data_IF_464970965447
#
_entry.id   IF_464970965447
#
_cell.length_a   1.000
_cell.length_b   1.000
_cell.length_c   1.000
_cell.angle_alpha   90.00
_cell.angle_beta   90.00
_cell.angle_gamma   90.00
#
_symmetry.space_group_name_H-M   'P 1'
#
loop_
_entity.id
_entity.type
_entity.pdbx_description
1 polymer ?
#
# COMPACT_ATOMS: atom_id res chain seq x y z
N UNK A 1 34.57 -15.67 -4.32
CA UNK A 1 33.39 -14.72 -4.05
C UNK A 1 32.53 -15.55 -5.74
N UNK A 2 32.84 -15.73 -6.52
CA UNK A 2 32.61 -16.42 -7.48
C UNK A 2 31.82 -17.63 -7.11
N UNK A 3 32.31 -18.48 -6.95
CA UNK A 3 31.45 -19.56 -6.57
C UNK A 3 30.30 -19.88 -5.84
N UNK A 4 30.21 -18.63 -4.75
CA UNK A 4 29.01 -17.96 -3.37
C UNK A 4 28.38 -17.35 -4.67
N UNK A 5 28.23 -17.01 -5.43
CA UNK A 5 27.39 -15.78 -6.76
C UNK A 5 26.55 -17.01 -7.39
N UNK A 6 27.46 -17.88 -8.07
CA UNK A 6 26.80 -18.99 -8.81
C UNK A 6 25.73 -19.98 -8.08
N UNK A 7 26.28 -20.26 -6.56
CA UNK A 7 25.37 -20.60 -5.65
C UNK A 7 24.37 -20.23 -5.53
N UNK A 8 23.94 -18.79 -4.91
CA UNK A 8 23.01 -17.84 -4.79
C UNK A 8 22.14 -18.11 -6.12
N UNK A 9 23.04 -18.02 -7.30
CA UNK A 9 22.42 -18.09 -8.63
C UNK A 9 21.16 -19.17 -9.44
N UNK A 10 22.18 -20.33 -8.81
CA UNK A 10 21.33 -21.57 -9.16
C UNK A 10 20.35 -21.51 -7.69
N UNK A 11 20.60 -21.30 -6.58
CA UNK A 11 19.18 -21.54 -5.54
C UNK A 11 17.85 -20.35 -5.76
N UNK A 12 18.48 -19.38 -6.59
CA UNK A 12 17.27 -18.00 -6.93
C UNK A 12 16.65 -18.89 -8.28
N UNK A 13 17.24 -19.47 -9.24
CA UNK A 13 16.46 -20.31 -10.29
C UNK A 13 15.69 -21.54 -10.34
N UNK A 14 16.53 -22.61 -9.48
CA UNK A 14 15.67 -23.76 -8.76
C UNK A 14 14.32 -23.01 -8.37
N UNK A 15 14.16 -22.27 -7.09
CA UNK A 15 13.27 -21.45 -6.33
C UNK A 15 12.41 -21.01 -7.39
N UNK A 16 12.86 -20.36 -8.95
CA UNK A 16 11.53 -19.22 -9.91
C UNK A 16 11.54 -20.40 -10.44
N UNK A 17 11.61 -21.68 -10.80
CA UNK A 17 11.49 -22.81 -11.74
C UNK A 17 10.01 -23.53 -11.33
N UNK A 18 10.04 -23.63 -9.64
CA UNK A 18 9.35 -24.37 -8.73
C UNK A 18 7.89 -23.22 -9.10
N UNK A 19 8.22 -22.25 -8.55
CA UNK A 19 7.39 -21.15 -8.95
C UNK A 19 6.25 -21.49 -10.00
N UNK A 20 7.07 -21.37 -11.42
CA UNK A 20 6.77 -21.55 -12.66
C UNK A 20 5.66 -22.86 -12.77
N UNK A 21 6.50 -24.04 -12.55
CA UNK A 21 5.88 -25.33 -13.11
C UNK A 21 4.31 -25.12 -12.09
N UNK A 22 4.82 -24.73 -10.65
CA UNK A 22 3.23 -24.40 -10.36
C UNK A 22 2.18 -23.98 -10.87
N UNK A 23 2.54 -22.84 -10.57
CA UNK A 23 1.95 -21.95 -12.08
C UNK A 23 1.50 -22.12 -13.25
N UNK A 24 1.89 -22.89 -14.17
CA UNK A 24 1.57 -23.73 -14.70
C UNK A 24 0.69 -24.68 -14.51
N UNK A 25 0.43 -25.39 -13.47
CA UNK A 25 0.01 -26.54 -13.25
C UNK A 25 -1.61 -26.15 -12.37
N UNK A 26 -1.68 -25.03 -12.16
CA UNK A 26 -2.79 -24.12 -11.52
C UNK A 26 -3.37 -23.33 -12.74
N UNK A 27 -2.73 -23.33 -14.09
CA UNK A 27 -3.39 -22.07 -14.94
C UNK A 27 -5.32 -22.24 -15.71
N UNK A 28 -5.23 -23.71 -15.29
CA UNK A 28 -6.40 -24.05 -15.68
C UNK A 28 -8.02 -24.35 -14.63
N UNK A 29 -6.92 -23.74 -13.30
CA UNK A 29 -8.20 -23.96 -12.31
C UNK A 29 -9.12 -23.46 -11.90
N UNK A 30 -9.35 -22.31 -12.54
CA UNK A 30 -10.46 -21.13 -12.70
C UNK A 30 -10.00 -19.92 -11.94
N UNK A 31 -8.70 -19.94 -10.61
CA UNK A 31 -8.46 -19.28 -10.13
C UNK A 31 -8.46 -17.69 -10.10
N UNK A 32 -8.58 -17.13 -11.36
CA UNK A 32 -7.92 -16.27 -12.26
C UNK A 32 -9.01 -16.05 -13.07
N UNK A 33 -9.12 -14.10 -13.41
CA UNK A 33 -9.97 -13.94 -14.12
C UNK A 33 -9.33 -12.52 -15.01
N UNK A 34 -10.02 -12.49 -16.35
CA UNK A 34 -9.42 -11.12 -17.16
C UNK A 34 -10.29 -9.95 -17.24
N UNK A 35 -9.33 -8.77 -16.74
CA UNK A 35 -9.70 -7.56 -16.31
C UNK A 35 -10.46 -6.69 -17.95
N UNK A 36 -11.41 -6.43 -17.80
CA UNK A 36 -11.93 -5.68 -19.08
C UNK A 36 -11.08 -4.05 -19.09
N UNK A 37 -10.86 -3.85 -20.30
CA UNK A 37 -9.95 -2.19 -20.70
C UNK A 37 -11.15 -1.18 -20.61
N UNK A 38 -11.38 -0.62 -19.48
CA UNK A 38 -12.60 0.35 -18.95
C UNK A 38 -12.45 1.17 -20.11
N UNK A 39 -13.42 2.47 -20.34
CA UNK A 39 -13.30 3.47 -20.50
C UNK A 39 -13.39 4.20 -19.42
N UNK A 40 -12.59 5.29 -18.98
CA UNK A 40 -13.29 6.28 -17.97
C UNK A 40 -13.97 6.95 -17.83
N UNK A 41 -14.38 7.15 -19.56
CA UNK A 41 -15.86 7.96 -19.04
C UNK A 41 -15.88 9.56 -18.43
N UNK A 42 -16.48 9.76 -17.73
CA UNK A 42 -16.93 10.84 -16.58
C UNK A 42 -15.87 10.38 -14.88
N UNK A 43 -15.53 9.83 -14.89
CA UNK A 43 -15.07 9.23 -13.37
C UNK A 43 -14.33 10.15 -13.14
N UNK A 44 -14.61 10.43 -11.47
CA UNK A 44 -13.55 11.52 -10.68
C UNK A 44 -12.62 10.18 -9.69
N UNK A 45 -11.38 10.25 -10.02
CA UNK A 45 -11.01 9.17 -9.61
C UNK A 45 -9.99 10.42 -8.39
N UNK A 46 -9.51 9.60 -6.97
CA UNK A 46 -9.18 9.96 -5.84
C UNK A 46 -8.27 9.57 -5.67
N UNK A 47 -6.53 9.95 -5.51
CA UNK A 47 -5.69 9.20 -4.83
C UNK A 47 -5.40 9.91 -3.57
N UNK A 48 -5.09 9.57 -2.27
CA UNK A 48 -3.99 9.94 -1.63
C UNK A 48 -2.85 9.52 -0.75
N UNK A 49 -1.86 10.32 -0.28
CA UNK A 49 -0.82 9.85 0.00
C UNK A 49 -0.25 11.24 0.88
N UNK A 50 0.70 10.55 2.08
CA UNK A 50 1.07 11.43 3.07
C UNK A 50 2.96 11.12 3.04
N UNK A 51 3.43 12.18 3.24
CA UNK A 51 4.99 12.14 3.33
C UNK A 51 5.26 11.86 4.70
N UNK A 52 6.29 11.58 5.54
CA UNK A 52 6.88 12.00 6.79
C UNK A 52 8.30 12.08 6.80
N UNK A 53 8.71 13.12 7.31
CA UNK A 53 10.20 12.92 8.08
C UNK A 53 10.27 12.99 9.61
N UNK A 54 11.32 11.98 10.34
CA UNK A 54 11.71 12.37 11.48
C UNK A 54 12.67 12.76 11.96
N UNK A 55 13.49 13.48 12.74
CA UNK A 55 15.11 13.59 13.37
C UNK A 55 14.92 13.57 15.01
N UNK A 56 16.01 12.48 15.44
CA UNK A 56 15.94 12.42 16.88
C UNK A 56 17.14 13.45 17.10
N UNK A 57 16.57 14.58 17.86
CA UNK A 57 17.96 15.67 18.26
C UNK A 57 17.71 15.47 19.82
N UNK A 58 19.14 16.26 20.00
CA UNK A 58 19.42 15.31 21.45
C UNK A 58 18.49 16.58 22.88
N UNK A 59 18.01 17.43 22.18
CA UNK A 59 16.95 17.80 23.10
C UNK A 59 15.41 17.93 22.73
N UNK A 60 15.06 17.17 21.75
CA UNK A 60 13.73 17.11 21.34
C UNK A 60 13.65 16.08 19.50
N UNK A 61 12.68 15.07 19.87
CA UNK A 61 12.51 14.93 18.52
C UNK A 61 11.00 15.16 17.63
N UNK A 62 11.52 15.48 16.51
CA UNK A 62 10.69 15.91 15.46
C UNK A 62 9.81 15.52 14.44
N UNK A 63 8.71 15.55 13.84
CA UNK A 63 8.52 15.01 12.96
C UNK A 63 7.81 15.91 11.96
N UNK A 64 8.43 16.01 10.94
CA UNK A 64 7.67 16.62 9.68
C UNK A 64 6.27 15.75 8.85
N UNK A 65 5.08 15.97 8.94
CA UNK A 65 4.47 15.56 8.52
C UNK A 65 3.62 16.06 7.35
N UNK A 66 3.13 15.55 5.59
CA UNK A 66 2.32 15.89 4.98
C UNK A 66 1.30 15.45 3.93
N UNK A 67 0.45 15.49 3.89
CA UNK A 67 -0.45 14.45 2.86
C UNK A 67 -1.35 15.67 1.82
N UNK A 68 -1.62 14.77 0.94
CA UNK A 68 -1.78 15.75 -0.45
C UNK A 68 -3.04 14.69 -0.59
N UNK A 69 -4.23 14.88 -0.97
CA UNK A 69 -5.59 14.47 -1.89
C UNK A 69 -5.22 15.01 -3.68
N UNK A 70 -5.26 14.13 -4.44
CA UNK A 70 -5.38 14.80 -5.63
C UNK A 70 -6.68 14.01 -6.84
N UNK A 71 -7.06 14.57 -7.22
CA UNK A 71 -8.29 14.14 -7.81
C UNK A 71 -8.50 14.25 -9.33
N UNK A 72 -8.29 13.62 -10.24
CA UNK A 72 -8.08 13.23 -11.33
C UNK A 72 -9.53 13.40 -12.04
N UNK A 73 -10.30 14.40 -12.75
CA UNK A 73 -11.81 14.78 -13.31
C UNK A 73 -11.42 14.08 -15.08
N UNK A 74 -11.99 12.96 -15.51
CA UNK A 74 -11.82 12.53 -16.29
C UNK A 74 -13.60 12.99 -17.41
N UNK A 75 -12.78 13.38 -18.76
CA UNK A 75 -13.89 13.66 -19.54
C UNK A 75 -14.35 12.89 -20.64
N UNK A 76 -14.95 12.06 -21.67
CA UNK A 76 -14.79 11.20 -22.38
C UNK A 76 -13.83 10.22 -22.30
N UNK A 77 -13.67 9.57 -21.17
CA UNK A 77 -12.30 8.64 -21.40
C UNK A 77 -10.94 9.61 -21.24
N UNK A 78 -10.78 10.85 -21.21
CA UNK A 78 -9.15 11.85 -21.29
C UNK A 78 -9.34 12.60 -19.77
N UNK A 79 -8.44 13.05 -19.22
CA UNK A 79 -8.10 13.84 -18.31
C UNK A 79 -8.34 15.46 -18.44
N UNK A 80 -9.03 15.48 -18.15
CA UNK A 80 -9.60 17.07 -18.16
C UNK A 80 -8.62 18.43 -17.18
N UNK A 81 -8.93 17.60 -16.16
CA UNK A 81 -8.35 18.51 -15.00
C UNK A 81 -7.66 17.25 -13.99
N UNK A 82 -7.22 18.53 -12.82
CA UNK A 82 -6.60 17.75 -11.38
C UNK A 82 -6.95 19.07 -10.75
N UNK A 83 -7.56 18.09 -9.48
CA UNK A 83 -7.54 18.96 -8.04
C UNK A 83 -6.55 18.60 -7.39
N UNK A 84 -6.04 19.76 -6.13
CA UNK A 84 -5.58 18.86 -5.22
C UNK A 84 -6.15 19.37 -3.99
N UNK A 85 -5.95 18.56 -2.81
CA UNK A 85 -5.90 19.18 -1.59
C UNK A 85 -5.13 18.87 -0.19
N UNK A 86 -4.74 19.76 -0.17
CA UNK A 86 -5.19 21.48 0.38
C UNK A 86 -4.36 21.99 -0.49
N UNK A 87 -3.80 22.02 -1.08
CA UNK A 87 -3.30 22.52 -2.58
C UNK A 87 -2.27 21.95 -2.62
N UNK A 88 -1.42 22.25 -4.22
CA UNK A 88 -0.46 21.18 -4.70
C UNK A 88 0.96 20.74 -4.01
N UNK A 89 1.39 21.87 -3.29
CA UNK A 89 2.42 21.19 -1.97
C UNK A 89 1.83 22.09 -0.80
N UNK A 90 1.46 21.31 0.22
CA UNK A 90 0.96 22.19 1.53
C UNK A 90 2.38 22.26 2.62
N UNK A 91 2.11 23.73 3.30
CA UNK A 91 3.54 23.17 4.03
C UNK A 91 3.72 21.52 5.02
N UNK A 92 4.82 21.42 5.13
CA UNK A 92 4.75 20.51 6.44
C UNK A 92 4.42 20.58 7.50
N UNK A 93 3.35 20.02 8.15
CA UNK A 93 3.27 20.17 9.80
C UNK A 93 4.09 19.62 10.73
N UNK A 94 4.78 20.54 11.46
CA UNK A 94 5.43 19.99 12.43
C UNK A 94 5.31 19.17 13.60
N UNK A 95 6.15 18.41 14.21
CA UNK A 95 5.13 17.69 15.55
C UNK A 95 6.28 17.62 16.61
N UNK A 96 6.53 18.13 17.78
CA UNK A 96 7.67 17.79 18.65
C UNK A 96 6.82 17.05 19.56
N UNK A 97 7.85 15.63 19.88
CA UNK A 97 8.00 14.69 20.64
C UNK A 97 9.24 14.71 21.91
N UNK A 98 8.12 14.53 22.88
CA UNK A 98 9.43 14.55 24.15
C UNK A 98 10.08 13.25 23.55
N UNK A 99 11.55 13.61 24.53
CA UNK A 99 12.37 13.00 23.62
C UNK A 99 12.65 11.65 24.90
N UNK A 100 11.73 11.37 26.05
CA UNK A 100 11.70 10.15 27.25
C UNK A 100 10.93 9.24 26.19
N UNK A 101 10.10 9.15 25.07
CA UNK A 101 9.18 8.39 24.55
C UNK A 101 10.27 7.14 23.97
N UNK A 102 10.04 6.06 23.80
CA UNK A 102 11.37 4.84 23.61
C UNK A 102 11.56 4.98 21.98
N UNK A 103 12.07 4.46 21.46
CA UNK A 103 12.94 4.40 20.12
C UNK A 103 11.53 4.13 19.12
N UNK A 104 11.13 2.52 19.84
CA UNK A 104 10.04 1.74 19.32
C UNK A 104 8.87 2.51 19.27
N UNK A 105 8.29 2.94 20.40
CA UNK A 105 7.22 3.79 20.53
C UNK A 105 7.08 4.99 19.88
N UNK A 106 8.35 5.97 19.55
CA UNK A 106 8.42 6.74 18.19
C UNK A 106 7.87 6.78 16.83
N UNK A 107 8.69 5.42 16.61
CA UNK A 107 8.36 4.45 15.51
C UNK A 107 7.14 4.59 15.28
N UNK A 108 6.16 3.84 16.34
CA UNK A 108 5.12 3.82 15.93
C UNK A 108 4.39 5.09 15.96
N UNK A 109 4.27 5.77 16.86
CA UNK A 109 3.56 7.42 17.11
C UNK A 109 3.97 8.65 15.33
N UNK A 110 5.05 8.18 14.85
CA UNK A 110 5.51 8.45 13.74
C UNK A 110 4.64 8.11 12.54
N UNK A 111 4.37 6.77 12.73
CA UNK A 111 3.39 6.40 11.75
C UNK A 111 2.33 6.60 11.68
N UNK A 112 1.37 6.58 12.87
CA UNK A 112 -0.25 6.97 13.53
C UNK A 112 -0.05 8.49 13.12
N UNK A 113 0.68 9.15 13.58
CA UNK A 113 0.64 10.41 12.97
C UNK A 113 0.35 10.67 11.29
N UNK A 114 1.48 10.31 10.51
CA UNK A 114 1.37 10.07 9.20
C UNK A 114 -0.05 9.43 8.83
N UNK A 115 -0.67 8.36 9.23
CA UNK A 115 -1.81 7.86 8.76
C UNK A 115 -3.20 8.92 9.43
N UNK A 116 -3.03 9.69 10.34
CA UNK A 116 -4.12 10.37 10.95
C UNK A 116 -4.03 11.81 10.28
N UNK A 117 -3.05 12.26 9.57
CA UNK A 117 -3.00 13.53 8.23
C UNK A 117 -3.76 12.72 7.32
N UNK A 118 -3.28 12.04 6.44
CA UNK A 118 -3.68 11.02 5.54
C UNK A 118 -5.04 10.72 5.59
N UNK A 119 -5.81 10.41 6.71
CA UNK A 119 -7.06 9.72 6.77
C UNK A 119 -7.67 10.83 6.96
N UNK A 120 -7.30 11.83 7.43
CA UNK A 120 -8.13 13.04 7.55
C UNK A 120 -8.48 14.07 6.85
N UNK A 121 -6.99 13.96 5.83
CA UNK A 121 -6.88 14.64 4.06
C UNK A 121 -8.09 13.82 2.95
N UNK A 122 -8.17 12.44 3.61
CA UNK A 122 -8.84 11.32 2.45
C UNK A 122 -10.53 11.60 2.67
N UNK A 123 -10.72 12.12 4.20
CA UNK A 123 -12.27 12.38 4.52
C UNK A 123 -12.34 13.90 3.81
N UNK A 124 -11.54 14.90 4.02
CA UNK A 124 -12.00 15.89 3.46
C UNK A 124 -12.26 15.68 2.14
N UNK A 125 -11.33 15.04 0.99
CA UNK A 125 -11.37 14.64 -0.35
C UNK A 125 -12.94 14.40 -0.74
N UNK A 126 -13.27 13.32 0.08
CA UNK A 126 -14.50 12.44 0.14
C UNK A 126 -15.52 13.23 -0.16
N UNK A 127 -15.46 14.35 0.90
CA UNK A 127 -16.68 15.69 1.27
C UNK A 127 -16.68 16.61 -0.32
N UNK A 128 -15.22 17.41 -0.57
CA UNK A 128 -14.95 17.94 -1.06
C UNK A 128 -15.39 18.05 -2.73
N UNK A 129 -14.26 16.67 -3.49
CA UNK A 129 -14.53 16.36 -4.08
C UNK A 129 -15.43 14.93 -4.78
N UNK A 130 -16.30 14.49 -4.25
CA UNK A 130 -17.17 13.36 -4.37
C UNK A 130 -16.69 12.33 -5.24
N UNK A 131 -15.83 11.97 -5.33
CA UNK A 131 -15.07 11.11 -6.39
C UNK A 131 -16.17 9.72 -6.47
N UNK A 132 -16.14 9.55 -7.75
CA UNK A 132 -16.26 7.75 -7.66
C UNK A 132 -15.56 6.35 -7.49
N UNK A 133 -14.40 6.83 -7.04
CA UNK A 133 -13.30 6.06 -6.15
C UNK A 133 -12.34 7.13 -5.32
N UNK A 134 -12.09 6.66 -4.53
CA UNK A 134 -10.98 7.38 -3.60
C UNK A 134 -10.10 5.92 -3.40
N UNK A 135 -8.49 6.21 -3.60
CA UNK A 135 -7.53 4.98 -3.76
C UNK A 135 -6.10 5.78 -2.43
N UNK A 136 -6.02 5.16 -1.62
CA UNK A 136 -5.31 5.53 -0.23
C UNK A 136 -4.15 4.72 -0.74
N UNK A 137 -2.66 5.33 -0.68
CA UNK A 137 -1.41 5.03 -0.74
C UNK A 137 -1.35 3.40 0.63
N UNK A 138 -0.84 2.35 0.08
CA UNK A 138 -0.51 1.48 1.17
C UNK A 138 -2.25 0.79 1.55
N UNK A 139 -2.21 0.06 2.69
CA UNK A 139 -3.83 -0.85 2.84
C UNK A 139 -4.65 0.43 3.15
N UNK A 140 -5.98 0.03 3.82
CA UNK A 140 -7.16 0.91 3.87
C UNK A 140 -7.20 0.37 5.44
N UNK A 141 -6.19 -0.37 5.97
CA UNK A 141 -5.94 -0.97 7.48
C UNK A 141 -4.51 -0.60 8.12
N UNK A 142 -5.06 -0.88 9.49
CA UNK A 142 -3.67 -0.19 9.94
C UNK A 142 -2.62 -1.17 10.07
N UNK A 143 -1.47 -1.31 9.48
CA UNK A 143 -0.52 -2.28 9.53
C UNK A 143 -0.43 -2.79 11.32
N UNK A 144 -0.26 -4.29 11.09
CA UNK A 144 0.05 -4.77 12.48
C UNK A 144 0.71 -4.00 13.05
N UNK A 145 2.40 -3.72 12.95
CA UNK A 145 3.38 -2.82 13.11
C UNK A 145 3.17 -1.47 14.27
N UNK A 146 2.12 -0.97 13.51
CA UNK A 146 1.69 0.00 14.06
C UNK A 146 0.71 0.04 15.42
N UNK A 147 0.63 -1.21 15.79
CA UNK A 147 -0.20 -1.60 17.17
C UNK A 147 0.14 -1.54 18.31
N UNK A 148 0.46 -0.35 19.31
CA UNK A 148 1.10 -0.16 20.68
C UNK A 148 0.52 -1.14 21.33
N UNK A 149 1.00 -1.28 23.00
CA UNK A 149 0.85 -1.91 23.69
C UNK A 149 -0.65 -0.79 24.37
N UNK A 150 -1.46 -1.60 25.22
CA UNK A 150 -2.51 -1.00 25.33
C UNK A 150 -1.79 -0.13 26.73
N UNK A 151 -0.70 -0.05 27.39
CA UNK A 151 -0.30 0.23 28.35
C UNK A 151 0.86 1.70 27.62
N UNK A 152 0.92 2.14 26.83
CA UNK A 152 1.68 2.71 26.15
C UNK A 152 1.09 4.15 26.06
N UNK A 153 1.62 5.09 26.18
CA UNK A 153 1.25 6.59 25.81
C UNK A 153 0.52 6.72 24.40
N UNK A 154 1.32 6.02 23.39
CA UNK A 154 0.87 6.27 22.27
C UNK A 154 -0.68 5.51 22.10
N UNK A 155 -0.99 4.78 22.66
CA UNK A 155 -2.15 3.86 22.73
C UNK A 155 -3.48 5.04 22.22
N UNK A 156 -3.65 5.82 22.53
CA UNK A 156 -4.72 6.83 22.47
C UNK A 156 -4.76 7.29 20.87
N UNK A 157 -3.54 7.12 20.27
CA UNK A 157 -3.29 8.06 19.20
C UNK A 157 -4.05 6.81 18.30
N UNK A 158 -3.22 5.38 18.24
CA UNK A 158 -3.92 4.20 17.27
C UNK A 158 -5.27 4.02 17.80
N UNK A 159 -6.12 4.51 18.97
CA UNK A 159 -7.71 4.60 19.05
C UNK A 159 -8.27 5.40 18.05
N UNK A 160 -7.57 6.72 18.37
CA UNK A 160 -7.63 8.10 17.17
C UNK A 160 -7.94 7.34 15.85
N UNK A 161 -6.48 6.68 15.26
CA UNK A 161 -6.79 6.64 13.63
C UNK A 161 -7.56 5.42 13.11
N UNK A 162 -7.53 4.39 14.59
CA UNK A 162 -8.55 3.54 14.15
C UNK A 162 -10.31 4.15 14.24
N UNK A 163 -10.39 4.84 15.21
CA UNK A 163 -11.82 5.54 14.32
C UNK A 163 -11.62 6.24 13.23
N UNK A 164 -11.05 7.07 12.56
CA UNK A 164 -10.72 7.64 11.45
C UNK A 164 -11.30 6.67 10.34
N UNK A 165 -10.40 5.67 10.55
CA UNK A 165 -10.67 4.78 9.41
C UNK A 165 -12.05 4.13 9.36
N UNK A 166 -12.36 3.62 10.21
CA UNK A 166 -13.72 3.66 10.78
C UNK A 166 -15.00 4.71 10.23
N UNK A 167 -14.49 5.83 10.06
CA UNK A 167 -15.29 7.33 9.78
C UNK A 167 -14.96 7.03 8.38
N UNK A 168 -13.96 6.48 7.36
CA UNK A 168 -14.15 6.82 6.43
C UNK A 168 -14.71 5.70 5.59
N UNK A 169 -14.70 4.55 6.47
CA UNK A 169 -15.70 3.42 5.72
C UNK A 169 -17.01 3.80 5.68
N UNK A 170 -17.29 4.43 6.79
CA UNK A 170 -18.82 5.15 6.82
C UNK A 170 -19.04 6.15 5.65
N UNK A 171 -18.12 7.56 5.32
CA UNK A 171 -18.82 8.49 4.62
C UNK A 171 -18.31 7.93 3.00
N UNK A 172 -17.59 6.87 2.70
CA UNK A 172 -17.35 6.59 1.41
C UNK A 172 -18.23 5.87 1.36
N UNK A 173 -18.98 4.96 2.00
CA UNK A 173 -20.51 4.23 1.95
C UNK A 173 -21.43 4.91 1.80
N UNK A 174 -21.92 6.01 2.24
CA UNK A 174 -22.87 7.06 2.76
C UNK A 174 -22.92 7.49 1.45
N UNK A 175 -21.90 8.34 0.67
CA UNK A 175 -21.56 8.99 -0.61
C UNK A 175 -21.46 7.81 -1.91
N UNK A 176 -21.43 6.80 -1.56
CA UNK A 176 -21.18 5.76 -3.09
C UNK A 176 -19.66 5.62 -3.44
N UNK A 177 -19.22 6.35 -2.47
CA UNK A 177 -17.47 6.62 -3.00
C UNK A 177 -16.82 5.08 -2.39
N UNK A 178 -16.40 4.39 -3.76
CA UNK A 178 -15.24 2.86 -3.89
C UNK A 178 -14.13 3.40 -3.20
N UNK A 179 -14.01 2.76 -2.10
CA UNK A 179 -12.44 2.84 -1.11
C UNK A 179 -11.61 1.68 -1.59
N UNK A 180 -10.53 2.20 -1.62
CA UNK A 180 -9.47 0.88 -2.19
C UNK A 180 -8.10 1.25 -1.54
N UNK A 181 -7.28 0.61 -0.85
CA UNK A 181 -5.90 0.73 -1.13
C UNK A 181 -4.83 0.28 -2.11
N UNK A 182 -3.85 0.94 -2.70
CA UNK A 182 -2.93 -0.12 -3.58
C UNK A 182 -1.38 -0.36 -2.79
N UNK A 183 -0.85 -1.46 -2.73
CA UNK A 183 -0.18 -1.70 -2.02
C UNK A 183 1.31 -2.04 -2.58
N UNK A 184 2.12 -1.53 -2.76
CA UNK A 184 3.43 -1.61 -3.53
C UNK A 184 4.32 -2.48 -3.56
N UNK A 185 4.77 -2.86 -2.05
CA UNK A 185 5.81 -4.20 -2.10
C UNK A 185 5.50 -5.44 -1.03
N UNK A 186 4.18 -5.63 -1.12
CA UNK A 186 3.46 -6.63 -0.36
C UNK A 186 4.33 -7.68 0.16
N UNK A 187 4.24 -8.08 1.21
CA UNK A 187 4.98 -9.41 1.53
C UNK A 187 3.94 -10.23 2.37
N UNK A 188 2.62 -9.96 1.92
CA UNK A 188 1.55 -10.75 1.88
C UNK A 188 1.79 -12.46 1.78
N UNK A 189 1.48 -13.23 2.41
CA UNK A 189 1.02 -14.38 1.92
C UNK A 189 -0.26 -15.47 2.08
N UNK A 190 -1.35 -14.30 1.91
CA UNK A 190 -2.43 -14.77 2.15
C UNK A 190 -3.11 -15.60 0.86
N UNK A 191 -3.03 -14.97 -0.30
CA UNK A 191 -3.24 -16.29 -1.35
C UNK A 191 -2.53 -17.28 -1.45
N UNK A 192 -0.65 -17.72 -1.27
CA UNK A 192 -0.10 -18.55 -1.45
C UNK A 192 -0.96 -19.41 0.01
N UNK A 193 -1.38 -19.15 1.17
CA UNK A 193 -1.94 -19.94 1.83
C UNK A 193 -3.24 -20.53 1.83
N UNK A 194 -4.07 -19.77 1.05
CA UNK A 194 -5.05 -20.19 0.57
C UNK A 194 -5.47 -21.07 -0.22
N UNK A 195 -4.23 -21.43 -1.64
CA UNK A 195 -3.67 -22.06 -2.38
C UNK A 195 -3.06 -23.59 -1.77
N UNK A 196 -2.56 -23.40 -0.62
CA UNK A 196 -2.04 -24.45 0.61
C UNK A 196 -3.17 -25.04 0.99
N UNK A 197 -4.18 -24.39 1.58
CA UNK A 197 -5.19 -24.87 2.27
C UNK A 197 -6.34 -25.29 1.46
N UNK A 198 -6.39 -24.91 0.60
CA UNK A 198 -8.46 -25.34 -0.47
C UNK A 198 -8.44 -25.77 -1.51
N UNK A 199 -7.00 -25.46 -2.31
CA UNK A 199 -6.40 -25.91 -3.48
C UNK A 199 -5.79 -27.11 -4.27
N UNK A 200 -4.72 -27.21 -3.18
CA UNK A 200 -3.35 -28.26 -3.34
C UNK A 200 -3.73 -29.44 -3.18
N UNK A 201 -4.92 -29.81 -1.69
CA UNK A 201 -5.50 -30.97 -2.10
C UNK A 201 -6.36 -31.33 -2.85
N UNK A 202 -7.31 -30.45 -3.39
CA UNK A 202 -7.98 -30.85 -4.54
C UNK A 202 -7.16 -31.24 -5.59
N UNK A 203 -6.54 -30.81 -6.25
CA UNK A 203 -5.35 -31.34 -7.20
C UNK A 203 -4.73 -32.30 -6.91
N UNK A 204 -4.36 -32.67 -5.94
CA UNK A 204 -3.94 -33.85 -5.40
C UNK A 204 -4.57 -35.05 -5.35
N UNK A 205 -5.97 -35.08 -5.44
CA UNK A 205 -6.91 -36.22 -5.23
C UNK A 205 -7.54 -36.04 -6.82
N UNK A 206 -7.52 -35.27 -7.46
CA UNK A 206 -8.49 -34.72 -8.86
C UNK A 206 -7.99 -34.43 -9.45
N UNK A 207 -6.61 -33.93 -10.11
CA UNK A 207 -5.92 -33.58 -11.51
C UNK A 207 -6.00 -34.66 -12.04
N UNK A 208 -5.05 -34.49 -12.91
CA UNK A 208 -4.34 -35.09 -14.14
C UNK A 208 -3.07 -36.14 -13.67
N UNK A 209 -2.79 -37.02 -13.98
CA UNK A 209 -1.31 -37.29 -13.55
C UNK A 209 -0.32 -36.37 -13.83
N UNK A 210 -0.32 -35.89 -14.69
CA UNK A 210 0.79 -35.03 -14.83
C UNK A 210 1.16 -33.57 -13.82
N UNK A 211 -0.35 -32.81 -14.02
CA UNK A 211 -0.83 -32.29 -12.52
C UNK A 211 -0.73 -32.64 -11.25
N UNK A 212 -1.04 -33.31 -11.10
CA UNK A 212 -0.96 -34.27 -9.81
C UNK A 212 1.08 -34.19 -9.26
N UNK A 213 1.79 -34.95 -10.12
CA UNK A 213 3.06 -35.08 -10.06
C UNK A 213 3.72 -33.85 -9.89
N UNK A 214 3.44 -32.85 -10.98
CA UNK A 214 3.69 -31.20 -10.56
C UNK A 214 3.65 -31.01 -9.42
N UNK A 215 2.64 -30.42 -9.13
CA UNK A 215 2.04 -30.26 -7.83
C UNK A 215 2.59 -30.49 -6.82
N UNK A 216 2.94 -32.00 -6.20
CA UNK A 216 3.29 -33.17 -5.35
C UNK A 216 5.16 -32.65 -5.31
N UNK A 217 5.15 -32.19 -6.32
CA UNK A 217 6.96 -31.69 -6.31
C UNK A 217 7.04 -30.60 -6.11
N UNK A 218 6.15 -29.29 -6.05
CA UNK A 218 6.69 -28.30 -6.07
C UNK A 218 5.63 -27.52 -5.21
N UNK A 219 4.64 -28.12 -4.97
CA UNK A 219 3.44 -27.20 -3.67
C UNK A 219 4.25 -26.36 -2.55
N UNK A 220 5.05 -27.27 -1.87
CA UNK A 220 6.02 -26.78 -0.62
C UNK A 220 6.42 -25.53 -0.63
N UNK A 221 6.93 -24.96 -2.30
CA UNK A 221 7.41 -24.03 -2.07
C UNK A 221 6.78 -22.67 -1.72
N UNK A 222 5.05 -22.61 -1.87
CA UNK A 222 4.27 -21.67 -1.51
C UNK A 222 3.92 -21.81 0.41
N UNK A 223 4.81 -22.43 1.26
CA UNK A 223 5.27 -22.09 2.42
C UNK A 223 5.94 -20.85 2.61
N UNK A 224 7.20 -20.12 1.60
CA UNK A 224 8.24 -20.04 1.51
C UNK A 224 8.18 -18.54 0.70
N UNK A 225 7.45 -18.31 0.29
CA UNK A 225 7.01 -17.11 -0.80
C UNK A 225 5.95 -16.47 -0.51
N UNK A 226 5.97 -14.97 -1.24
CA UNK A 226 4.63 -13.84 -0.81
C UNK A 226 3.82 -14.11 -2.20
N UNK A 227 2.92 -13.87 -2.14
CA UNK A 227 1.84 -13.45 -3.17
C UNK A 227 2.19 -13.38 -4.36
N UNK A 228 2.91 -11.97 -4.31
CA UNK A 228 3.73 -11.33 -5.68
C UNK A 228 4.39 -12.17 -6.29
N UNK A 229 5.28 -12.65 -5.37
CA UNK A 229 6.72 -13.39 -6.56
C UNK A 229 5.81 -14.69 -6.62
N UNK A 230 4.70 -15.75 -6.25
CA UNK A 230 3.83 -16.33 -7.02
C UNK A 230 3.02 -16.00 -7.72
N UNK A 231 2.51 -15.02 -8.06
CA UNK A 231 1.83 -14.32 -8.81
C UNK A 231 2.50 -13.50 -10.47
N UNK A 232 3.37 -13.59 -9.81
CA UNK A 232 4.07 -12.90 -11.10
C UNK A 232 4.49 -13.81 -12.25
N UNK A 233 4.71 -15.24 -11.97
CA UNK A 233 4.51 -16.39 -13.01
C UNK A 233 2.99 -16.69 -13.06
N UNK A 234 1.67 -16.31 -12.14
CA UNK A 234 0.88 -17.20 -12.07
C UNK A 234 -0.24 -16.31 -12.92
N UNK A 235 -0.26 -15.02 -12.68
CA UNK A 235 -1.23 -13.90 -13.66
C UNK A 235 -0.56 -13.34 -15.04
N UNK A 236 -1.05 -13.33 -16.08
CA UNK A 236 -0.74 -12.56 -16.81
C UNK A 236 -1.09 -11.14 -17.56
N UNK A 237 -0.67 -10.34 -17.79
CA UNK A 237 -1.23 -8.69 -17.82
C UNK A 237 -2.76 -8.87 -17.88
N UNK A 238 -3.47 -7.71 -17.78
CA UNK A 238 -4.83 -7.85 -17.95
C UNK A 238 -5.37 -9.27 -17.04
N UNK A 239 -4.92 -9.78 -15.97
CA UNK A 239 -5.43 -11.08 -15.38
C UNK A 239 -5.51 -10.46 -13.57
N UNK A 240 -6.48 -10.73 -13.41
CA UNK A 240 -7.04 -10.49 -11.23
C UNK A 240 -7.29 -12.13 -11.03
N UNK A 241 -7.17 -12.33 -9.54
CA UNK A 241 -7.23 -13.36 -8.81
C UNK A 241 -8.56 -13.06 -8.25
N UNK A 242 -9.66 -13.84 -7.95
CA UNK A 242 -10.52 -13.74 -7.04
C UNK A 242 -10.09 -12.62 -5.98
N UNK A 243 -11.04 -12.38 -4.98
CA UNK A 243 -11.23 -11.32 -3.95
C UNK A 243 -11.11 -12.25 -2.74
N UNK A 244 -10.05 -12.03 -1.71
CA UNK A 244 -9.95 -12.85 -0.96
C UNK A 244 -10.62 -11.66 1.07
N UNK A 245 -11.26 -12.58 1.76
CA UNK A 245 -11.71 -11.21 2.85
C UNK A 245 -10.29 -11.45 3.22
N UNK A 246 -10.47 -10.14 3.83
CA UNK A 246 -9.50 -9.68 5.09
C UNK A 246 -10.11 -10.03 6.15
N UNK A 247 -9.10 -11.01 7.07
CA UNK A 247 -9.92 -10.70 8.53
C UNK A 247 -8.96 -9.86 9.28
N UNK A 248 -9.99 -8.98 9.28
CA UNK A 248 -9.65 -7.60 10.18
C UNK A 248 -10.58 -7.33 11.01
N UNK A 249 -11.16 -7.26 12.47
CA UNK A 249 -12.28 -7.55 13.18
C UNK A 249 -13.91 -6.70 12.81
N UNK A 250 -14.20 -7.33 12.12
CA UNK A 250 -15.63 -7.61 11.81
C UNK A 250 -15.98 -6.09 10.26
N UNK A 251 -14.99 -5.86 9.85
CA UNK A 251 -14.80 -4.83 8.72
C UNK A 251 -14.66 -6.00 7.46
N UNK A 252 -15.76 -5.52 6.61
CA UNK A 252 -15.51 -6.22 5.11
C UNK A 252 -15.07 -5.79 4.41
N UNK A 253 -13.73 -6.40 4.27
CA UNK A 253 -12.45 -5.80 3.50
C UNK A 253 -11.92 -6.85 2.95
N UNK A 254 -11.16 -6.72 1.60
CA UNK A 254 -11.34 -7.61 0.83
C UNK A 254 -9.84 -7.24 -0.12
N UNK A 255 -9.17 -8.12 -0.19
CA UNK A 255 -7.53 -8.38 -1.08
C UNK A 255 -8.17 -8.55 -2.88
N UNK A 256 -7.26 -8.21 -3.38
CA UNK A 256 -7.26 -8.84 -4.96
C UNK A 256 -5.95 -8.04 -5.36
N UNK A 257 -5.06 -9.71 -5.71
CA UNK A 257 -4.18 -9.04 -7.05
C UNK A 257 -4.31 -8.99 -8.13
N UNK A 258 -4.00 -8.06 -9.22
CA UNK A 258 -4.09 -7.66 -10.41
C UNK A 258 -2.00 -7.86 -10.78
N UNK A 259 -2.71 -8.08 -12.14
CA UNK A 259 -1.06 -7.65 -12.84
C UNK A 259 -1.61 -6.26 -14.29
N UNK A 260 -0.88 -5.42 -14.33
CA UNK A 260 -1.45 -4.56 -15.07
C UNK A 260 -0.02 -4.53 -16.12
N UNK A 261 1.21 -4.83 -15.73
CA UNK A 261 2.25 -4.93 -17.33
C UNK A 261 2.83 -6.26 -16.80
N UNK A 262 3.81 -6.11 -17.82
CA UNK A 262 4.28 -7.69 -18.37
C UNK A 262 5.81 -7.08 -16.97
N UNK A 263 6.38 -6.20 -17.23
CA UNK A 263 7.48 -6.40 -16.52
C UNK A 263 7.64 -6.11 -14.99
N UNK A 264 6.20 -5.98 -14.41
CA UNK A 264 6.63 -5.63 -12.82
C UNK A 264 5.85 -6.70 -12.44
N UNK A 265 5.70 -7.08 -10.97
CA UNK A 265 4.62 -7.69 -9.94
C UNK A 265 3.51 -7.38 -10.14
N UNK A 266 2.38 -8.45 -9.36
CA UNK A 266 1.01 -7.75 -9.28
C UNK A 266 0.90 -7.16 -8.49
N UNK A 267 -0.13 -6.28 -8.16
CA UNK A 267 -0.35 -5.28 -7.17
C UNK A 267 -1.31 -5.05 -6.18
N UNK A 268 -1.08 -5.28 -5.09
CA UNK A 268 -2.26 -6.05 -4.13
C UNK A 268 -3.09 -4.94 -3.82
N UNK A 269 -4.23 -5.36 -4.13
CA UNK A 269 -5.20 -3.66 -3.55
C UNK A 269 -5.93 -4.58 -2.56
N UNK A 270 -6.64 -3.53 -1.39
CA UNK A 270 -7.44 -4.30 -0.39
C UNK A 270 -8.61 -2.89 -0.69
N UNK A 271 -9.86 -3.38 -0.40
CA UNK A 271 -10.93 -2.34 -0.46
C UNK A 271 -12.24 -2.99 0.26
N UNK A 272 -12.77 -1.92 0.62
CA UNK A 272 -14.05 -1.96 1.37
C UNK A 272 -15.45 -2.45 0.72
N UNK A 273 -16.61 -3.52 1.16
CA UNK A 273 -17.22 -3.47 0.35
C UNK A 273 -18.32 -4.39 1.01
N UNK A 274 -19.49 -4.38 0.75
CA UNK A 274 -20.48 -5.37 1.05
C UNK A 274 -20.59 -6.27 -0.08
N UNK A 275 -21.17 -7.99 1.03
CA UNK A 275 -20.92 -8.74 0.14
C UNK A 275 -22.18 -9.20 -1.15
N UNK A 276 -23.12 -8.70 -0.91
CA UNK A 276 -23.96 -8.45 -1.71
C UNK A 276 -23.45 -7.15 -2.94
N UNK A 277 -22.56 -6.51 -2.78
CA UNK A 277 -21.79 -5.83 -3.82
C UNK A 277 -20.50 -6.15 -4.19
N UNK A 278 -19.94 -7.28 -3.81
CA UNK A 278 -18.64 -8.08 -3.47
C UNK A 278 -18.13 -7.72 -5.59
N UNK A 279 -18.83 -8.52 -5.93
CA UNK A 279 -18.27 -8.95 -7.22
C UNK A 279 -18.55 -7.72 -8.16
N UNK A 280 -19.37 -6.71 -8.10
CA UNK A 280 -20.03 -5.51 -8.82
C UNK A 280 -18.46 -4.94 -8.41
N UNK A 281 -18.25 -4.01 -7.10
CA UNK A 281 -17.07 -3.64 -6.91
C UNK A 281 -15.85 -4.17 -7.10
N UNK A 282 -15.24 -5.15 -6.94
CA UNK A 282 -14.38 -5.90 -7.23
C UNK A 282 -13.78 -5.56 -8.71
N UNK A 283 -14.63 -6.32 -9.54
CA UNK A 283 -14.79 -5.27 -11.01
C UNK A 283 -14.62 -3.83 -11.49
N UNK A 284 -15.59 -3.64 -10.67
CA UNK A 284 -15.34 -1.79 -10.78
C UNK A 284 -13.72 -0.97 -10.48
N UNK A 285 -13.39 -1.52 -9.14
CA UNK A 285 -12.08 -1.40 -8.79
C UNK A 285 -11.03 -1.84 -9.24
N UNK A 286 -10.93 -2.96 -9.90
CA UNK A 286 -9.55 -3.38 -10.65
C UNK A 286 -9.82 -3.06 -12.24
N UNK A 287 -10.51 -2.82 -12.42
CA UNK A 287 -10.94 -2.16 -13.84
C UNK A 287 -10.45 -0.48 -13.85
N UNK A 288 -10.75 -0.12 -12.96
CA UNK A 288 -10.45 1.45 -12.70
C UNK A 288 -9.12 1.46 -12.64
N UNK A 289 -8.36 0.70 -11.28
CA UNK A 289 -7.01 0.52 -11.08
C UNK A 289 -5.89 0.18 -12.12
N UNK A 290 -6.54 -1.02 -12.67
CA UNK A 290 -5.87 -1.48 -14.31
C UNK A 290 -5.73 -0.46 -15.09
N UNK A 291 -6.39 0.53 -15.39
CA UNK A 291 -6.65 1.43 -16.56
C UNK A 291 -6.06 2.11 -15.93
N UNK A 292 -5.49 3.18 -14.96
CA UNK A 292 -4.60 4.13 -14.41
C UNK A 292 -3.01 3.73 -14.21
N UNK A 293 -2.57 2.21 -13.55
CA UNK A 293 -1.67 1.77 -13.63
C UNK A 293 -0.61 1.23 -14.63
N UNK A 294 -1.07 1.20 -15.58
CA UNK A 294 -0.36 0.70 -16.54
C UNK A 294 0.43 1.65 -17.53
N UNK A 295 0.48 3.04 -17.13
CA UNK A 295 1.51 4.23 -18.34
C UNK A 295 3.06 4.03 -17.97
N UNK A 296 3.29 2.92 -17.45
CA UNK A 296 4.44 2.60 -17.30
C UNK A 296 5.04 0.95 -17.36
N UNK A 297 6.10 0.37 -18.59
CA UNK A 297 5.81 -1.32 -18.43
C UNK A 297 6.45 -1.41 -17.20
N UNK A 298 7.58 -1.07 -16.71
CA UNK A 298 8.62 -1.53 -15.58
C UNK A 298 7.70 -1.22 -14.30
N UNK A 299 6.65 -0.43 -14.39
CA UNK A 299 6.67 0.13 -12.51
C UNK A 299 5.19 0.22 -13.15
N UNK A 300 3.90 -0.74 -12.38
CA UNK A 300 2.63 -0.64 -12.13
C UNK A 300 2.20 -0.17 -11.56
N UNK A 301 1.71 1.68 -10.85
CA UNK A 301 1.07 2.02 -9.61
C UNK A 301 0.23 2.84 -10.49
N UNK A 302 -1.23 3.25 -9.80
CA UNK A 302 -1.89 4.02 -9.66
C UNK A 302 -1.52 5.41 -9.89
N UNK A 303 -1.51 6.28 -11.32
CA UNK A 303 -0.89 6.79 -11.68
C UNK A 303 -1.16 8.42 -11.10
N UNK A 304 -2.40 8.57 -10.18
CA UNK A 304 -3.36 9.51 -9.00
C UNK A 304 -2.20 9.24 -8.17
N UNK A 305 -1.88 7.69 -7.66
CA UNK A 305 -1.14 7.75 -5.84
C UNK A 305 0.05 8.42 -6.48
N UNK A 306 0.68 8.00 -7.91
CA UNK A 306 2.38 8.80 -8.32
C UNK A 306 1.90 9.96 -8.01
N UNK A 307 1.39 11.00 -8.49
CA UNK A 307 1.27 12.22 -8.46
C UNK A 307 1.06 12.45 -7.28
N UNK A 308 0.19 12.33 -6.53
CA UNK A 308 -0.30 12.09 -4.47
C UNK A 308 1.24 12.43 -4.23
N UNK A 309 2.15 10.84 -3.79
CA UNK A 309 3.66 10.83 -3.62
C UNK A 309 4.52 12.04 -3.95
N UNK A 310 4.05 12.53 -5.67
CA UNK A 310 5.52 13.99 -5.55
C UNK A 310 5.00 15.01 -4.90
N UNK A 311 3.66 14.84 -4.83
CA UNK A 311 3.20 16.12 -4.13
C UNK A 311 3.60 15.93 -2.42
N UNK A 312 3.28 14.62 -1.42
CA UNK A 312 3.59 14.60 -0.29
C UNK A 312 4.89 14.38 -0.11
N UNK A 313 5.48 14.12 -0.56
CA UNK A 313 7.01 13.65 -0.41
C UNK A 313 7.45 14.94 0.40
N UNK A 314 8.75 14.90 1.51
CA UNK A 314 9.24 15.76 2.20
C UNK A 314 10.84 15.55 1.84
N UNK A 315 11.81 16.49 1.68
CA UNK A 315 12.88 16.27 1.28
C UNK A 315 14.02 16.58 2.07
N UNK A 316 15.39 16.34 3.12
CA UNK A 316 15.92 16.82 3.87
C UNK A 316 16.10 18.40 4.38
N UNK A 317 16.35 18.84 2.60
CA UNK A 317 16.16 20.07 2.72
C UNK A 317 14.86 21.06 3.44
N UNK A 318 14.19 20.27 3.36
CA UNK A 318 12.54 21.06 3.99
C UNK A 318 12.84 20.78 6.01
N UNK A 319 13.71 19.71 6.15
CA UNK A 319 13.64 19.56 7.52
C UNK A 319 14.91 20.38 8.43
N UNK A 320 16.69 20.59 7.27
CA UNK A 320 17.15 21.16 8.05
C UNK A 320 16.82 22.82 8.02
N UNK A 321 15.73 23.22 6.71
CA UNK A 321 15.32 24.37 6.94
C UNK A 321 14.24 24.72 8.47
N UNK A 322 13.73 23.59 8.35
CA UNK A 322 12.86 23.59 10.10
C UNK A 322 14.02 23.81 11.02
N UNK A 323 14.50 23.55 11.17
CA UNK A 323 15.90 22.67 11.89
C UNK A 323 16.20 24.87 12.32
N UNK A 324 17.09 24.98 11.22
CA UNK A 324 17.49 26.11 11.18
C UNK A 324 16.71 27.98 11.69
N UNK A 325 15.08 27.57 11.22
CA UNK A 325 14.17 28.37 11.84
C UNK A 325 13.66 28.36 13.14
N UNK A 326 13.65 26.58 13.68
CA UNK A 326 14.04 26.52 15.26
C UNK A 326 15.04 27.11 15.51
N UNK A 327 16.51 26.48 15.40
CA UNK A 327 17.46 27.00 16.14
C UNK A 327 17.15 28.80 16.32
N UNK A 328 17.04 29.44 15.22
CA UNK A 328 16.88 30.99 15.26
C UNK A 328 15.73 31.57 16.66
N UNK A 329 14.88 30.85 16.64
CA UNK A 329 13.53 30.84 18.09
C UNK A 329 14.90 30.83 19.09
N UNK A 330 15.40 29.39 19.10
CA UNK A 330 16.14 28.62 20.34
C UNK A 330 17.32 30.01 21.17
N UNK A 331 17.88 30.83 20.24
CA UNK A 331 18.89 31.86 20.39
C UNK A 331 20.43 31.23 21.01
N UNK A 332 20.16 31.06 22.46
CA UNK A 332 21.95 30.72 22.65
C UNK A 332 21.78 29.00 23.08
N UNK A 333 20.66 28.03 22.72
CA UNK A 333 20.59 27.02 22.80
C UNK A 333 20.67 26.35 21.28
N UNK A 334 21.18 26.30 20.22
CA UNK A 334 21.28 25.69 19.21
C UNK A 334 21.81 24.09 19.09
N UNK A 335 22.73 23.58 20.57
CA UNK A 335 23.31 22.74 20.62
C UNK A 335 21.77 21.29 21.03
N UNK A 336 21.11 22.09 21.30
CA UNK A 336 19.75 20.89 21.69
C UNK A 336 19.28 20.43 20.25
N UNK A 337 19.30 20.90 19.37
CA UNK A 337 18.82 20.48 17.77
C UNK A 337 20.32 19.61 16.73
N UNK A 338 21.16 19.21 17.54
CA UNK A 338 22.50 18.94 17.25
C UNK A 338 22.83 17.32 17.89
N UNK A 339 23.35 16.84 16.99
CA UNK A 339 23.97 15.15 17.54
C UNK A 339 25.13 15.32 17.44
N UNK A 340 25.79 14.79 18.25
CA UNK A 340 27.53 14.99 18.67
C UNK A 340 28.33 14.61 17.18
N UNK A 341 28.14 13.57 16.69
CA UNK A 341 28.00 12.47 15.36
C UNK A 341 28.07 13.44 14.40
N UNK A 342 26.98 14.54 14.34
CA UNK A 342 26.73 15.55 13.19
C UNK A 342 28.39 16.70 13.09
N UNK A 343 28.76 17.11 14.09
CA UNK A 343 29.97 17.46 14.20
C UNK A 343 31.58 17.03 14.25
N UNK A 344 31.15 15.85 13.97
CA UNK A 344 33.02 15.21 13.58
C UNK A 344 32.99 15.77 12.02
N UNK A 345 33.93 16.75 12.10
CA UNK A 345 34.80 16.67 10.57
C UNK A 345 35.45 15.69 10.13
N UNK A 346 34.74 15.16 8.87
CA UNK A 346 35.25 13.97 8.46
C UNK A 346 37.33 14.49 8.02
#
# INVERSE_FOLDING_TARGET
>A
MDEILISIANKITDTSNKRKALSKALSNSGLKHTIEDLNLGNLKICGVDGGFLKKDYHGARIILRRAVAVCFNFKDGSLESCDYLPNTRPFPEPIIVDPEISDQEFGIFSNLKREELELETALKAVEKFKPDILIRDGSIVLHPSSIPLESSEVYKDYLKVTELFKLLYSECSKNGVLLAGAIEDSKGKRYCNYLLKNIIEKLLDSGDEETKKTVAQNYKILENTNDTLFLYYFLKTGERVEPMTYNFKEEKIYTVYIKSVDYDRPLRIDFFSDKEKLNKNTKNITEIIYKISKHNRNYSYPSVLVEADARAKLTEVEIEHFKSALAEKLGNNPTLLELRREGRQL
#
